data_IF_337414037204
#
_entry.id   IF_337414037204
#
_cell.length_a   1.000
_cell.length_b   1.000
_cell.length_c   1.000
_cell.angle_alpha   90.00
_cell.angle_beta   90.00
_cell.angle_gamma   90.00
#
_symmetry.space_group_name_H-M   'P 1'
#
loop_
_entity.id
_entity.type
_entity.pdbx_description
1 polymer ?
#
# COMPACT_ATOMS: atom_id res chain seq x y z
N UNK A 1 -59.24 -18.30 28.75
CA UNK A 1 -58.91 -16.98 28.95
C UNK A 1 -57.71 -16.92 29.50
N UNK A 2 -56.81 -16.17 29.15
CA UNK A 2 -55.20 -16.51 29.96
C UNK A 2 -54.83 -15.07 29.28
N UNK A 3 -54.10 -13.89 30.03
CA UNK A 3 -53.96 -13.26 29.39
C UNK A 3 -52.69 -13.17 29.80
N UNK A 4 -51.80 -12.11 29.13
CA UNK A 4 -50.23 -11.88 29.02
C UNK A 4 -50.07 -10.66 28.59
N UNK A 5 -49.33 -9.71 29.72
CA UNK A 5 -48.89 -8.39 29.86
C UNK A 5 -47.78 -8.38 28.47
N UNK A 6 -47.65 -6.68 27.94
CA UNK A 6 -46.08 -6.72 27.33
C UNK A 6 -45.12 -6.12 28.07
N UNK A 7 -44.18 -6.62 27.86
CA UNK A 7 -42.85 -6.34 28.10
C UNK A 7 -42.39 -5.37 27.28
N UNK A 8 -42.39 -4.13 27.62
CA UNK A 8 -41.36 -2.43 27.00
C UNK A 8 -39.45 -2.90 27.10
N UNK A 9 -38.78 -2.88 26.26
CA UNK A 9 -37.63 -3.04 26.27
C UNK A 9 -37.61 -1.43 25.54
N UNK A 10 -36.48 -1.19 26.78
CA UNK A 10 -35.74 0.38 26.51
C UNK A 10 -34.81 0.40 25.99
N UNK A 11 -34.12 0.90 24.99
CA UNK A 11 -32.72 1.28 24.23
C UNK A 11 -32.21 2.12 24.63
N UNK A 12 -31.72 3.04 24.76
CA UNK A 12 -30.47 4.08 24.97
C UNK A 12 -29.60 4.02 23.95
N UNK A 13 -29.63 4.98 23.09
CA UNK A 13 -28.79 5.22 22.51
C UNK A 13 -28.12 6.54 21.87
N UNK A 14 -26.98 7.06 22.85
CA UNK A 14 -26.03 8.11 22.55
C UNK A 14 -25.17 7.78 21.81
N UNK A 15 -24.75 8.64 20.44
CA UNK A 15 -23.94 8.49 19.72
C UNK A 15 -23.55 10.13 20.04
N UNK A 16 -22.28 10.41 20.43
CA UNK A 16 -21.92 11.72 20.24
C UNK A 16 -21.39 11.59 18.73
N UNK A 17 -21.43 12.49 18.06
CA UNK A 17 -20.65 13.85 16.78
C UNK A 17 -19.73 14.21 17.80
N UNK A 18 -18.35 14.28 17.15
CA UNK A 18 -16.99 14.88 17.04
C UNK A 18 -16.40 14.55 15.68
N UNK A 19 -16.49 14.84 14.69
CA UNK A 19 -15.66 16.25 14.28
C UNK A 19 -14.01 16.32 14.24
N UNK A 20 -13.40 16.00 13.63
CA UNK A 20 -12.32 16.41 12.74
C UNK A 20 -12.08 17.60 12.05
N UNK A 21 -11.46 18.37 12.62
CA UNK A 21 -10.99 19.58 11.69
C UNK A 21 -9.48 19.65 11.52
N UNK A 22 -8.87 20.14 10.36
CA UNK A 22 -7.57 20.20 9.83
C UNK A 22 -6.38 20.57 10.64
N UNK A 23 -5.33 20.11 10.63
CA UNK A 23 -4.02 20.89 10.14
C UNK A 23 -3.05 20.39 9.60
N UNK A 24 -2.76 21.03 8.63
CA UNK A 24 -1.87 20.63 6.89
C UNK A 24 -0.31 20.59 7.85
N UNK A 25 0.69 19.96 7.54
CA UNK A 25 2.04 20.44 6.48
C UNK A 25 1.90 19.20 5.89
N UNK A 26 3.25 20.41 4.93
CA UNK A 26 3.65 19.35 3.33
C UNK A 26 4.80 18.76 3.54
N UNK A 27 5.16 17.43 3.02
CA UNK A 27 6.52 17.10 2.54
C UNK A 27 6.32 16.50 1.20
N UNK A 28 6.84 17.30 0.00
CA UNK A 28 7.30 17.19 -1.16
C UNK A 28 8.16 15.52 -1.01
N UNK A 29 7.55 14.44 -1.98
CA UNK A 29 8.48 13.53 -2.76
C UNK A 29 8.08 13.57 -4.16
N UNK A 30 9.15 13.08 -4.65
CA UNK A 30 8.72 13.46 -6.34
C UNK A 30 8.90 11.30 -6.61
N UNK A 31 7.67 11.44 -7.35
CA UNK A 31 7.82 9.83 -8.45
C UNK A 31 8.26 8.51 -8.44
N UNK A 32 6.86 7.84 -8.32
CA UNK A 32 6.74 6.90 -9.67
C UNK A 32 5.55 5.59 -9.27
N UNK A 33 4.30 5.92 -10.00
CA UNK A 33 3.54 4.79 -10.29
C UNK A 33 2.15 5.85 -10.25
N UNK A 34 1.95 6.25 -11.20
CA UNK A 34 0.39 6.42 -12.12
C UNK A 34 -0.81 5.54 -12.57
N UNK A 35 -1.66 4.43 -11.56
CA UNK A 35 -2.70 4.37 -12.22
C UNK A 35 -3.63 5.09 -12.60
N UNK A 36 -4.01 4.57 -13.71
CA UNK A 36 -4.66 4.98 -15.18
C UNK A 36 -6.46 4.79 -14.70
N UNK A 37 -6.77 5.97 -14.20
CA UNK A 37 -8.20 6.49 -13.96
C UNK A 37 -8.74 6.52 -15.13
N UNK A 38 -9.63 6.01 -16.40
CA UNK A 38 -9.93 6.16 -17.57
C UNK A 38 -11.17 6.65 -17.11
N UNK A 39 -11.65 8.16 -16.87
CA UNK A 39 -12.39 9.05 -16.86
C UNK A 39 -12.77 9.14 -18.66
N UNK A 40 -13.89 8.83 -19.35
CA UNK A 40 -14.33 9.09 -20.66
C UNK A 40 -14.95 10.39 -20.54
N UNK A 41 -14.39 11.31 -20.78
CA UNK A 41 -14.81 12.70 -21.98
C UNK A 41 -15.19 12.72 -22.77
N UNK A 42 -16.15 12.73 -23.13
CA UNK A 42 -16.78 13.37 -24.86
C UNK A 42 -15.86 13.97 -25.15
N UNK A 43 -15.29 14.25 -26.07
CA UNK A 43 -14.64 15.56 -26.76
C UNK A 43 -15.01 15.14 -27.95
N UNK A 44 -16.00 15.36 -28.91
CA UNK A 44 -15.48 15.53 -30.80
C UNK A 44 -14.59 17.08 -30.71
N UNK A 45 -13.44 17.07 -30.50
CA UNK A 45 -12.49 17.79 -31.42
C UNK A 45 -11.86 17.74 -33.09
N UNK A 46 -12.22 18.25 -34.08
CA UNK A 46 -12.10 18.37 -35.45
C UNK A 46 -10.55 19.52 -34.71
N UNK A 47 -9.22 19.16 -34.83
CA UNK A 47 -8.23 19.83 -34.75
C UNK A 47 -7.03 19.37 -36.24
N UNK A 48 -7.60 20.33 -37.30
CA UNK A 48 -6.69 20.24 -38.19
C UNK A 48 -5.07 20.83 -37.82
N UNK A 49 -4.07 20.06 -37.97
CA UNK A 49 -2.57 20.91 -38.20
C UNK A 49 -1.79 19.88 -39.38
N UNK A 50 -1.32 20.48 -40.34
CA UNK A 50 0.01 20.30 -41.20
C UNK A 50 1.19 20.26 -40.24
N UNK A 51 1.76 19.24 -40.42
CA UNK A 51 2.76 18.74 -42.17
C UNK A 51 3.73 17.58 -41.00
N UNK A 52 4.54 17.04 -42.11
CA UNK A 52 5.49 16.12 -42.61
C UNK A 52 5.33 15.08 -43.40
N UNK A 53 5.83 15.11 -44.60
CA UNK A 53 5.89 14.33 -45.99
C UNK A 53 5.75 12.68 -45.56
N UNK A 54 5.04 12.18 -45.84
CA UNK A 54 5.46 10.74 -46.53
C UNK A 54 3.84 10.80 -47.55
N UNK A 55 3.90 10.77 -49.09
CA UNK A 55 2.94 10.55 -50.17
C UNK A 55 2.04 9.42 -49.89
N UNK A 56 1.57 9.10 -49.12
CA UNK A 56 0.58 7.19 -48.90
C UNK A 56 -0.66 8.14 -49.86
N UNK A 57 -0.96 7.69 -50.66
CA UNK A 57 -2.11 7.79 -51.10
C UNK A 57 -3.42 8.36 -50.41
N UNK A 58 -4.01 8.56 -50.60
CA UNK A 58 -5.57 8.82 -49.18
C UNK A 58 -6.22 7.74 -49.12
N UNK A 59 -6.42 6.91 -50.34
CA UNK A 59 -6.41 5.80 -50.16
C UNK A 59 -6.08 4.67 -49.33
N UNK A 60 -4.93 4.48 -49.30
CA UNK A 60 -4.06 3.39 -48.53
C UNK A 60 -4.09 3.81 -46.89
N UNK A 61 -4.47 5.59 -46.54
CA UNK A 61 -4.12 5.51 -45.02
C UNK A 61 -5.83 5.41 -44.56
N UNK A 62 -6.77 5.43 -45.57
CA UNK A 62 -8.27 4.83 -45.10
C UNK A 62 -8.36 3.69 -44.81
N UNK A 63 -7.17 2.60 -45.66
CA UNK A 63 -7.22 1.00 -45.81
C UNK A 63 -6.61 0.73 -44.71
N UNK A 64 -5.43 1.52 -43.96
CA UNK A 64 -5.24 1.15 -42.83
C UNK A 64 -5.47 1.51 -41.40
N UNK A 65 -6.74 2.36 -41.52
CA UNK A 65 -7.65 3.26 -40.40
C UNK A 65 -8.98 2.10 -40.44
N UNK A 66 -9.21 1.56 -41.30
CA UNK A 66 -10.35 0.43 -42.02
C UNK A 66 -9.69 -0.79 -40.84
N UNK A 67 -8.14 -1.13 -41.30
CA UNK A 67 -7.70 -2.63 -40.50
C UNK A 67 -7.45 -2.44 -39.39
N UNK A 68 -7.17 -1.23 -39.03
CA UNK A 68 -6.41 -0.98 -37.26
C UNK A 68 -8.30 -0.68 -36.57
N UNK A 69 -9.22 -0.80 -37.05
CA UNK A 69 -10.70 -0.36 -36.77
C UNK A 69 -11.03 -2.05 -36.24
N UNK A 70 -10.86 -2.65 -37.40
CA UNK A 70 -11.40 -4.36 -37.58
C UNK A 70 -10.47 -4.71 -36.91
N UNK A 71 -9.17 -4.86 -36.49
CA UNK A 71 -8.58 -5.46 -35.17
C UNK A 71 -8.70 -5.43 -33.97
N UNK A 72 -9.28 -3.93 -33.57
CA UNK A 72 -9.56 -3.04 -32.60
C UNK A 72 -11.06 -4.25 -32.07
N UNK A 73 -11.96 -3.59 -33.06
CA UNK A 73 -13.30 -4.55 -33.12
C UNK A 73 -13.09 -6.13 -32.53
N UNK A 74 -12.40 -6.62 -33.30
CA UNK A 74 -12.27 -8.36 -33.30
C UNK A 74 -11.76 -8.57 -31.72
N UNK A 75 -10.68 -8.00 -31.43
CA UNK A 75 -9.75 -7.96 -29.75
C UNK A 75 -11.06 -7.83 -29.44
N UNK A 76 -11.99 -6.30 -28.92
CA UNK A 76 -13.03 -6.36 -28.23
C UNK A 76 -14.31 -7.52 -28.12
N UNK A 77 -14.35 -7.69 -29.31
CA UNK A 77 -15.30 -8.72 -29.42
C UNK A 77 -15.43 -10.26 -28.52
N UNK A 78 -13.95 -10.66 -28.68
CA UNK A 78 -13.34 -11.81 -27.66
C UNK A 78 -13.90 -11.41 -26.41
N UNK A 79 -13.66 -10.26 -25.69
CA UNK A 79 -13.97 -10.04 -24.29
C UNK A 79 -15.38 -9.89 -23.84
N UNK A 80 -16.32 -9.60 -25.26
CA UNK A 80 -17.97 -9.94 -24.80
C UNK A 80 -18.36 -11.66 -24.96
N UNK A 81 -19.37 -12.01 -23.86
CA UNK A 81 -20.37 -12.96 -23.78
C UNK A 81 -20.36 -13.59 -25.44
N UNK A 82 -20.18 -14.89 -25.32
CA UNK A 82 -20.54 -15.67 -26.65
C UNK A 82 -21.55 -15.05 -27.09
N UNK A 83 -22.74 -15.15 -26.43
CA UNK A 83 -23.66 -14.37 -26.84
C UNK A 83 -24.22 -13.47 -27.59
N UNK A 84 -22.94 -12.25 -27.24
CA UNK A 84 -22.59 -11.15 -28.19
C UNK A 84 -21.48 -11.14 -29.03
N UNK A 85 -20.99 -12.18 -29.68
CA UNK A 85 -20.01 -12.01 -30.17
C UNK A 85 -20.17 -12.32 -31.87
N UNK A 86 -19.59 -10.95 -33.01
CA UNK A 86 -19.98 -11.02 -34.33
C UNK A 86 -21.70 -10.49 -34.26
N UNK A 87 -22.33 -9.91 -32.92
CA UNK A 87 -23.12 -8.69 -33.78
C UNK A 87 -22.75 -7.34 -33.64
N UNK A 88 -22.45 -6.68 -34.92
CA UNK A 88 -21.81 -5.88 -35.35
C UNK A 88 -22.44 -4.40 -34.64
N UNK A 89 -23.91 -4.51 -34.04
CA UNK A 89 -24.27 -3.81 -33.32
C UNK A 89 -24.93 -3.73 -31.47
N UNK A 90 -24.70 -4.98 -31.04
CA UNK A 90 -25.04 -5.23 -29.79
C UNK A 90 -24.68 -4.59 -28.43
N UNK A 91 -24.05 -3.83 -28.94
CA UNK A 91 -23.56 -2.89 -28.04
C UNK A 91 -23.22 -1.02 -28.39
N UNK A 92 -24.87 -1.19 -28.49
CA UNK A 92 -24.72 0.55 -29.48
C UNK A 92 -25.03 1.57 -28.23
N UNK A 93 -24.90 1.24 -26.89
CA UNK A 93 -24.55 1.73 -25.99
C UNK A 93 -23.87 1.49 -24.43
N UNK A 94 -23.71 1.94 -23.54
CA UNK A 94 -23.25 1.32 -22.12
C UNK A 94 -24.24 0.80 -21.70
N UNK A 95 -25.19 0.77 -21.96
CA UNK A 95 -26.97 1.04 -21.05
C UNK A 95 -26.97 -0.95 -21.77
N UNK A 96 -26.35 -1.07 -23.03
CA UNK A 96 -26.46 -2.35 -23.49
C UNK A 96 -25.89 -3.34 -22.73
N UNK A 97 -24.82 -3.17 -22.34
CA UNK A 97 -23.80 -3.84 -21.77
C UNK A 97 -24.00 -3.81 -20.16
N UNK A 98 -25.03 -3.43 -19.86
CA UNK A 98 -25.45 -3.37 -18.52
C UNK A 98 -26.28 -4.07 -18.47
N UNK A 99 -27.83 -4.31 -19.39
CA UNK A 99 -28.46 -5.34 -19.55
C UNK A 99 -28.08 -6.65 -19.34
N UNK A 100 -27.35 -6.46 -20.46
CA UNK A 100 -26.62 -8.04 -20.50
C UNK A 100 -25.84 -8.49 -19.37
N UNK A 101 -25.34 -7.51 -18.43
CA UNK A 101 -24.72 -7.70 -17.50
C UNK A 101 -25.75 -8.51 -16.44
N UNK A 102 -26.95 -7.91 -16.16
CA UNK A 102 -27.69 -7.96 -15.42
C UNK A 102 -28.32 -9.00 -15.82
N UNK A 103 -28.75 -9.43 -17.25
CA UNK A 103 -29.55 -10.57 -17.75
C UNK A 103 -28.56 -11.69 -16.65
N UNK A 104 -27.14 -11.64 -16.65
CA UNK A 104 -26.60 -12.94 -16.84
C UNK A 104 -26.40 -12.90 -15.35
N UNK A 105 -26.00 -11.82 -14.69
CA UNK A 105 -26.26 -12.31 -13.31
C UNK A 105 -27.53 -12.78 -12.87
N UNK A 106 -28.80 -12.34 -13.25
CA UNK A 106 -30.04 -13.15 -12.84
C UNK A 106 -30.28 -14.48 -13.67
N UNK A 107 -29.41 -14.83 -14.31
CA UNK A 107 -29.40 -16.76 -14.89
C UNK A 107 -28.15 -16.88 -13.90
N UNK A 108 -26.79 -16.40 -13.69
CA UNK A 108 -26.04 -16.77 -12.23
C UNK A 108 -26.87 -17.12 -10.86
N UNK A 109 -27.99 -16.52 -10.37
CA UNK A 109 -28.93 -16.42 -9.35
C UNK A 109 -29.58 -17.67 -9.38
N UNK A 110 -30.37 -17.44 -10.91
CA UNK A 110 -31.27 -18.50 -10.71
C UNK A 110 -30.76 -20.81 -11.19
N UNK A 111 -29.63 -19.94 -11.57
CA UNK A 111 -29.01 -21.07 -11.34
C UNK A 111 -28.28 -21.96 -10.30
N UNK A 112 -28.48 -20.92 -9.11
CA UNK A 112 -27.45 -20.73 -7.91
C UNK A 112 -26.06 -20.91 -8.23
N UNK A 113 -25.81 -20.69 -8.58
CA UNK A 113 -24.01 -20.26 -9.18
C UNK A 113 -24.00 -19.72 -7.64
N UNK A 114 -24.18 -18.63 -7.24
CA UNK A 114 -23.71 -18.45 -6.18
C UNK A 114 -23.93 -18.80 -4.85
N UNK A 115 -24.84 -20.10 -4.83
CA UNK A 115 -25.19 -20.78 -3.71
C UNK A 115 -24.27 -21.80 -2.72
N UNK A 116 -23.11 -22.41 -3.82
CA UNK A 116 -22.14 -23.35 -3.62
C UNK A 116 -20.90 -22.66 -4.03
N UNK A 117 -20.68 -20.80 -3.45
CA UNK A 117 -19.17 -20.48 -3.38
C UNK A 117 -18.24 -20.97 -2.25
N UNK A 118 -16.99 -20.78 -2.68
CA UNK A 118 -16.45 -21.49 -1.78
C UNK A 118 -16.19 -20.17 -0.65
N UNK A 119 -16.35 -20.94 0.74
CA UNK A 119 -16.50 -20.12 1.58
C UNK A 119 -17.72 -19.03 2.17
N UNK A 120 -18.78 -19.45 1.39
CA UNK A 120 -19.35 -19.07 1.59
C UNK A 120 -20.45 -19.25 3.11
N UNK A 121 -20.49 -18.22 3.82
CA UNK A 121 -21.35 -18.36 5.67
C UNK A 121 -19.76 -18.83 6.34
N UNK A 122 -18.62 -18.43 5.66
CA UNK A 122 -17.16 -19.08 6.94
C UNK A 122 -17.35 -17.19 7.01
N UNK A 123 -16.18 -17.16 8.44
CA UNK A 123 -15.13 -16.28 8.28
C UNK A 123 -14.78 -15.79 7.40
N UNK A 124 -14.04 -14.94 7.27
CA UNK A 124 -13.10 -14.00 5.97
C UNK A 124 -11.66 -14.36 6.97
N UNK A 125 -10.83 -15.41 6.31
CA UNK A 125 -9.65 -15.54 6.52
C UNK A 125 -8.52 -14.36 6.12
N UNK A 126 -8.61 -13.65 6.91
CA UNK A 126 -7.84 -12.09 7.46
C UNK A 126 -6.17 -12.37 7.45
N UNK A 127 -5.81 -14.02 7.79
CA UNK A 127 -4.36 -14.48 7.97
C UNK A 127 -3.45 -15.01 6.89
N UNK A 128 -3.89 -14.44 5.65
CA UNK A 128 -3.31 -14.99 4.15
C UNK A 128 -3.25 -13.92 3.61
N UNK A 129 -1.76 -13.27 3.30
CA UNK A 129 -1.46 -12.10 2.51
C UNK A 129 -1.59 -13.01 1.14
N UNK A 130 -2.72 -12.21 -0.19
CA UNK A 130 -2.43 -12.75 -1.38
C UNK A 130 -1.07 -12.11 -1.95
N UNK A 131 -0.63 -11.01 -1.23
CA UNK A 131 0.49 -10.57 -1.87
C UNK A 131 1.91 -10.38 -1.69
N UNK A 132 2.04 -11.65 -0.61
CA UNK A 132 2.97 -11.66 0.18
C UNK A 132 3.30 -13.15 -0.86
N UNK A 133 5.10 -13.30 -1.07
CA UNK A 133 5.37 -14.54 -1.43
C UNK A 133 5.29 -15.57 -0.42
N UNK A 134 4.42 -16.81 -0.78
CA UNK A 134 3.97 -17.93 -0.62
C UNK A 134 4.91 -18.49 0.68
N UNK A 135 6.22 -18.13 0.62
CA UNK A 135 7.65 -18.59 1.49
C UNK A 135 7.78 -17.85 3.01
N UNK A 136 7.57 -16.52 2.11
CA UNK A 136 7.23 -15.10 3.70
C UNK A 136 6.03 -15.29 4.48
N UNK A 137 4.75 -15.52 3.48
CA UNK A 137 3.50 -15.57 4.33
C UNK A 137 3.56 -17.13 5.49
N UNK A 138 4.25 -17.83 5.06
CA UNK A 138 4.58 -19.35 5.71
C UNK A 138 5.11 -19.08 6.98
N UNK A 139 5.96 -18.03 6.50
CA UNK A 139 7.33 -17.83 8.07
C UNK A 139 6.69 -16.98 8.48
N UNK A 140 6.20 -15.63 8.29
CA UNK A 140 5.40 -14.85 9.08
C UNK A 140 4.56 -15.70 10.02
N UNK A 141 3.23 -16.37 9.32
CA UNK A 141 2.37 -17.20 9.94
C UNK A 141 2.92 -18.43 11.58
N UNK A 142 3.91 -18.57 10.72
CA UNK A 142 4.77 -19.33 11.75
C UNK A 142 5.39 -18.84 13.12
N UNK A 143 5.92 -17.82 12.87
CA UNK A 143 6.37 -16.44 14.27
C UNK A 143 5.09 -15.92 14.83
N UNK A 144 4.24 -15.78 13.77
CA UNK A 144 2.80 -15.27 14.38
C UNK A 144 1.96 -16.43 15.66
N UNK A 145 2.41 -17.18 14.97
CA UNK A 145 1.57 -18.25 15.76
C UNK A 145 2.13 -19.05 17.77
N UNK A 146 3.75 -18.31 17.01
CA UNK A 146 3.99 -18.87 18.14
C UNK A 146 4.82 -17.25 19.17
N UNK A 147 4.21 -16.46 19.28
CA UNK A 147 4.17 -15.12 19.37
C UNK A 147 5.44 -14.34 19.22
N UNK A 148 6.32 -14.89 18.36
CA UNK A 148 7.21 -14.01 18.03
C UNK A 148 7.68 -13.34 16.83
N UNK A 149 8.30 -12.27 16.69
CA UNK A 149 8.83 -11.06 15.65
C UNK A 149 9.51 -11.75 14.86
N UNK A 150 9.10 -11.62 13.47
CA UNK A 150 10.34 -11.48 12.63
C UNK A 150 11.81 -10.69 13.32
N UNK A 151 13.05 -11.72 12.96
CA UNK A 151 14.32 -10.61 12.96
C UNK A 151 14.72 -9.09 12.76
N UNK A 152 14.11 -8.58 11.90
CA UNK A 152 14.25 -7.30 11.69
C UNK A 152 13.49 -6.26 12.68
N UNK A 153 12.35 -7.16 13.12
CA UNK A 153 11.73 -5.92 14.12
C UNK A 153 12.22 -6.05 15.26
N UNK A 154 12.89 -7.30 15.83
CA UNK A 154 13.16 -7.93 17.35
C UNK A 154 15.06 -6.89 16.88
N UNK A 155 15.66 -6.60 15.60
CA UNK A 155 16.70 -5.70 15.63
C UNK A 155 16.55 -4.28 15.44
N UNK A 156 15.21 -4.09 15.75
CA UNK A 156 14.87 -2.70 15.82
C UNK A 156 14.86 -2.68 17.22
N UNK A 157 14.03 -3.46 17.53
CA UNK A 157 14.17 -3.03 19.22
C UNK A 157 15.42 -2.97 20.05
N UNK A 158 16.27 -3.96 19.62
CA UNK A 158 17.78 -3.78 20.11
C UNK A 158 18.50 -3.03 20.04
N UNK A 159 18.36 -2.15 18.72
CA UNK A 159 18.50 -1.17 18.28
C UNK A 159 18.45 0.05 19.12
N UNK A 160 16.94 0.26 19.17
CA UNK A 160 16.55 1.13 20.25
C UNK A 160 17.46 1.15 21.37
N UNK A 161 17.03 0.02 22.23
CA UNK A 161 17.20 -0.23 23.42
C UNK A 161 18.98 0.81 23.50
N UNK A 162 20.15 -0.20 22.95
CA UNK A 162 21.22 0.32 22.94
C UNK A 162 21.22 1.72 22.93
N UNK A 163 20.89 1.88 21.48
CA UNK A 163 20.91 3.91 21.11
C UNK A 163 20.57 4.53 22.41
N UNK A 164 19.33 3.99 23.04
CA UNK A 164 19.00 5.22 24.80
C UNK A 164 19.96 4.62 25.91
N UNK A 165 20.46 3.46 26.44
CA UNK A 165 21.76 3.47 26.94
C UNK A 165 22.76 3.93 26.71
N UNK A 166 23.20 3.98 25.20
CA UNK A 166 24.27 4.65 25.14
C UNK A 166 24.30 6.11 25.18
N UNK A 167 22.94 6.92 24.75
CA UNK A 167 23.14 7.90 25.22
C UNK A 167 22.96 8.63 26.62
N UNK A 168 22.23 7.40 27.67
CA UNK A 168 22.19 7.71 28.84
C UNK A 168 24.10 7.19 29.88
N UNK A 169 25.03 7.03 28.80
CA UNK A 169 25.66 6.40 29.47
C UNK A 169 27.02 7.76 29.04
N UNK A 170 26.27 8.49 27.79
CA UNK A 170 27.12 9.52 27.11
C UNK A 170 26.40 10.93 27.94
N UNK A 171 25.52 10.81 28.15
CA UNK A 171 25.13 12.01 29.47
C UNK A 171 25.67 11.76 30.87
N UNK A 172 26.20 11.11 31.25
CA UNK A 172 26.87 10.63 32.53
C UNK A 172 28.14 10.89 32.71
N UNK A 173 28.72 10.88 31.37
CA UNK A 173 30.50 10.60 31.01
C UNK A 173 30.35 12.46 30.73
N UNK A 174 29.60 13.01 29.99
CA UNK A 174 30.10 14.58 29.72
C UNK A 174 29.30 14.94 30.96
N UNK A 175 28.34 15.03 31.91
CA UNK A 175 28.63 15.23 33.26
C UNK A 175 29.98 15.28 33.95
N UNK A 176 30.63 14.40 34.05
CA UNK A 176 31.70 14.22 34.57
C UNK A 176 32.76 14.94 33.74
N UNK A 177 32.82 15.12 32.69
CA UNK A 177 33.91 16.18 32.06
C UNK A 177 33.42 17.33 32.95
N UNK A 178 32.36 18.07 32.59
CA UNK A 178 31.88 19.24 33.19
C UNK A 178 32.32 19.45 34.58
N UNK A 179 32.22 18.06 35.63
CA UNK A 179 33.01 18.10 37.36
C UNK A 179 34.41 18.15 36.76
N UNK A 180 35.03 18.00 35.75
CA UNK A 180 36.97 18.21 35.74
C UNK A 180 37.79 16.82 35.95
N UNK A 181 36.61 15.53 35.65
CA UNK A 181 37.33 14.32 35.62
C UNK A 181 37.65 13.68 34.16
N UNK A 182 38.76 14.61 33.51
CA UNK A 182 39.00 14.59 31.88
C UNK A 182 39.60 13.23 31.70
N UNK A 183 40.33 12.80 32.28
CA UNK A 183 40.94 11.17 32.48
C UNK A 183 39.93 10.37 32.14
N UNK A 184 38.67 10.22 33.22
CA UNK A 184 38.19 9.47 33.16
C UNK A 184 36.67 9.39 32.09
N UNK A 185 37.03 10.76 31.15
CA UNK A 185 36.39 11.19 30.04
C UNK A 185 36.59 10.82 28.54
N UNK A 186 38.26 10.62 28.74
CA UNK A 186 39.33 9.78 27.78
C UNK A 186 38.67 8.66 27.59
N UNK A 187 38.94 8.07 28.59
CA UNK A 187 38.03 6.52 28.49
C UNK A 187 37.40 6.23 28.08
N UNK A 188 36.35 6.88 28.53
CA UNK A 188 34.65 6.77 28.53
C UNK A 188 34.14 7.38 26.99
N UNK A 189 34.72 8.22 26.88
CA UNK A 189 34.73 9.06 25.15
C UNK A 189 35.16 7.52 24.12
N UNK A 190 36.09 6.55 24.59
CA UNK A 190 36.78 5.84 23.54
C UNK A 190 35.95 4.61 23.71
N UNK A 191 35.10 4.12 24.98
CA UNK A 191 34.65 2.97 24.64
C UNK A 191 33.01 3.53 24.38
N UNK A 192 32.60 4.30 24.28
CA UNK A 192 31.51 4.82 23.95
C UNK A 192 31.69 4.61 22.41
N UNK A 193 32.92 5.46 21.55
CA UNK A 193 32.75 5.42 20.17
C UNK A 193 33.31 4.16 19.20
N UNK A 194 33.48 3.21 20.20
CA UNK A 194 33.50 1.50 20.06
C UNK A 194 32.06 1.13 20.09
N UNK A 195 31.09 1.37 21.27
CA UNK A 195 29.43 0.92 21.15
C UNK A 195 29.07 1.49 19.90
N UNK A 196 29.07 2.93 19.96
CA UNK A 196 28.88 3.51 18.82
C UNK A 196 29.03 2.51 17.61
N UNK A 197 29.77 2.45 17.45
CA UNK A 197 30.22 1.79 15.68
C UNK A 197 29.40 0.29 15.50
N UNK A 198 29.06 -0.25 16.77
CA UNK A 198 28.68 -1.42 16.83
C UNK A 198 27.14 -1.38 16.66
N UNK A 199 26.57 -0.12 17.53
CA UNK A 199 25.31 0.32 17.40
C UNK A 199 24.96 0.32 15.58
N UNK A 200 26.03 1.09 14.71
CA UNK A 200 26.10 1.51 13.74
C UNK A 200 26.18 0.06 12.23
N UNK A 201 27.36 -0.75 13.35
CA UNK A 201 26.98 -2.26 12.47
C UNK A 201 24.92 -2.97 12.68
N UNK A 202 24.70 -2.63 13.42
CA UNK A 202 23.18 -3.30 13.49
C UNK A 202 22.38 -2.41 12.86
N UNK A 203 22.94 -1.13 12.84
CA UNK A 203 22.03 -0.33 11.88
C UNK A 203 22.13 -1.00 10.09
N UNK A 204 23.31 -1.13 9.99
CA UNK A 204 23.57 -1.58 8.66
C UNK A 204 22.96 -2.63 8.02
N UNK A 205 23.12 -3.67 8.99
CA UNK A 205 22.72 -4.90 9.00
C UNK A 205 21.00 -4.86 8.64
N UNK A 206 20.32 -3.90 9.88
CA UNK A 206 18.76 -3.78 9.80
C UNK A 206 18.17 -3.13 8.41
N UNK A 207 19.37 -2.05 7.61
CA UNK A 207 18.92 -1.27 6.60
C UNK A 207 19.02 -2.13 5.53
N UNK A 208 20.08 -3.74 5.72
CA UNK A 208 19.73 -4.22 4.38
C UNK A 208 18.89 -5.65 4.17
N UNK A 209 18.05 -5.79 5.71
CA UNK A 209 17.08 -6.92 5.90
C UNK A 209 15.60 -6.33 5.93
N UNK A 210 15.66 -4.99 5.81
CA UNK A 210 14.42 -4.07 5.92
C UNK A 210 14.00 -3.94 4.39
N UNK A 211 12.69 -3.81 3.74
CA UNK A 211 11.79 -2.79 2.38
C UNK A 211 12.10 -0.90 2.66
N UNK A 212 12.76 -1.02 1.54
CA UNK A 212 12.69 0.11 1.43
C UNK A 212 11.61 1.27 1.97
N UNK A 213 11.89 2.17 2.79
CA UNK A 213 10.97 3.38 3.35
C UNK A 213 10.79 3.13 4.69
N UNK A 214 11.74 1.70 5.62
CA UNK A 214 12.04 1.30 6.64
C UNK A 214 13.42 1.48 7.09
N UNK A 215 14.31 2.24 6.14
CA UNK A 215 15.36 2.30 6.99
C UNK A 215 16.12 3.30 7.61
N UNK A 216 16.92 3.13 8.80
CA UNK A 216 17.28 4.23 9.47
C UNK A 216 19.06 4.63 9.13
N UNK A 217 18.69 5.71 10.30
CA UNK A 217 19.91 6.57 9.77
C UNK A 217 21.16 5.99 11.02
N UNK A 218 22.52 5.89 10.47
CA UNK A 218 23.35 5.76 11.70
C UNK A 218 23.85 6.85 12.58
N UNK A 219 24.02 6.56 14.08
CA UNK A 219 24.43 7.76 14.78
C UNK A 219 26.11 8.18 14.26
N UNK A 220 26.00 9.50 14.59
CA UNK A 220 26.73 10.49 14.33
C UNK A 220 27.31 11.10 15.89
N UNK A 221 29.24 10.93 16.05
CA UNK A 221 28.84 11.19 17.19
C UNK A 221 29.27 12.96 17.26
N UNK A 222 29.66 13.63 16.57
CA UNK A 222 29.44 15.06 16.62
C UNK A 222 28.34 15.19 16.90
N UNK A 223 27.23 14.87 16.18
CA UNK A 223 25.75 15.57 16.45
C UNK A 223 25.11 15.09 17.00
N UNK A 224 25.62 14.14 18.26
CA UNK A 224 25.31 13.96 19.52
C UNK A 224 25.48 14.78 20.46
N UNK A 225 27.15 15.04 20.43
CA UNK A 225 27.66 15.90 20.97
C UNK A 225 27.10 17.23 21.05
N UNK A 226 26.69 18.21 19.65
CA UNK A 226 25.81 18.97 19.74
C UNK A 226 24.79 19.29 20.27
N UNK A 227 23.82 18.07 21.01
CA UNK A 227 22.69 18.49 21.32
C UNK A 227 22.92 18.21 22.87
N UNK A 228 23.94 18.08 23.23
CA UNK A 228 24.70 18.34 24.55
C UNK A 228 25.08 19.59 25.08
N UNK A 229 25.47 20.15 24.13
CA UNK A 229 25.55 21.54 24.05
C UNK A 229 25.04 22.65 24.08
N UNK A 230 23.51 22.41 22.88
CA UNK A 230 22.03 22.87 23.38
C UNK A 230 21.49 22.80 24.41
#
# INVERSE_FOLDING_TARGET
MATRLPRTIASLSMIRRLTAEDSSFMVTAVGHGGSFNLRRASSSSSSSSESSSSSKSPKAEKKLVDRLSAVIDAVNDRKLPPELRGQRNAVRSETDIVNIVEQRIWHSMEEGQFENLPGKGKPLNLNTNPHADPAEDTLYRILSRNNCAPEWVELNKEIRSNVSQWRLALKKAWTNRCNGDHSKWAESSQALKIQLRDINNKVFRYNLIVPFGRQIFGLNWQKELDRLEE
#
